data_IF_508589201791
#
_entry.id   IF_508589201791
#
_cell.length_a   1.000
_cell.length_b   1.000
_cell.length_c   1.000
_cell.angle_alpha   90.00
_cell.angle_beta   90.00
_cell.angle_gamma   90.00
#
_symmetry.space_group_name_H-M   'P 1'
#
loop_
_entity.id
_entity.type
_entity.pdbx_description
1 polymer ?
#
# COMPACT_ATOMS: atom_id res chain seq x y z
N UNK A 1 18.22 -5.08 -26.15
CA UNK A 1 19.14 -3.91 -25.49
C UNK A 1 18.29 -3.96 -23.97
N UNK A 2 19.44 -3.96 -22.63
CA UNK A 2 18.97 -3.56 -21.13
C UNK A 2 18.32 -2.43 -21.25
N UNK A 3 16.77 -2.04 -20.62
CA UNK A 3 15.87 -1.02 -20.02
C UNK A 3 16.98 -0.30 -19.05
N UNK A 4 17.44 -0.10 -19.37
CA UNK A 4 17.72 1.26 -17.74
C UNK A 4 16.73 1.76 -17.67
N UNK A 5 16.30 1.27 -16.20
CA UNK A 5 14.82 2.25 -15.68
C UNK A 5 15.26 3.51 -15.01
N UNK A 6 15.20 4.71 -15.67
CA UNK A 6 15.72 5.96 -15.17
C UNK A 6 15.25 6.18 -13.87
N UNK A 7 16.47 6.05 -12.83
CA UNK A 7 16.54 5.98 -11.43
C UNK A 7 16.33 7.82 -11.86
N UNK A 8 15.34 8.83 -11.39
CA UNK A 8 15.49 9.79 -11.32
C UNK A 8 16.39 10.54 -9.93
N UNK A 9 17.57 10.64 -10.56
CA UNK A 9 18.66 11.02 -9.70
C UNK A 9 18.49 12.56 -8.70
N UNK A 10 17.61 13.07 -9.01
CA UNK A 10 17.16 14.40 -8.45
C UNK A 10 16.44 14.89 -7.59
N UNK A 11 15.88 13.46 -7.05
CA UNK A 11 14.88 13.28 -5.78
C UNK A 11 15.41 13.45 -4.69
N UNK A 12 15.74 15.03 -3.98
CA UNK A 12 16.21 14.90 -2.46
C UNK A 12 15.33 14.38 -1.72
N UNK A 13 16.03 13.93 -1.04
CA UNK A 13 15.25 13.36 0.71
C UNK A 13 15.27 13.93 2.01
N UNK A 14 14.25 13.93 2.63
CA UNK A 14 14.03 14.70 3.89
C UNK A 14 13.56 13.70 5.01
N UNK A 15 14.24 14.09 6.35
CA UNK A 15 13.69 13.31 7.41
C UNK A 15 13.05 14.28 8.31
N UNK A 16 11.61 13.88 8.55
CA UNK A 16 11.14 15.17 9.42
C UNK A 16 11.07 14.47 10.96
N UNK A 17 11.83 15.20 11.89
CA UNK A 17 11.55 14.70 13.63
C UNK A 17 10.43 14.90 14.22
N UNK A 18 9.83 13.81 14.88
CA UNK A 18 8.47 14.48 16.26
C UNK A 18 9.19 14.65 17.13
N UNK A 19 9.71 16.28 17.33
CA UNK A 19 9.96 16.95 18.21
C UNK A 19 8.70 18.04 18.43
N UNK A 20 8.11 17.76 20.01
CA UNK A 20 7.23 18.06 20.66
C UNK A 20 7.30 19.97 20.57
N UNK A 21 7.91 20.65 19.91
CA UNK A 21 7.82 22.43 19.84
C UNK A 21 7.94 22.59 18.17
N UNK A 22 9.32 21.98 17.58
CA UNK A 22 9.41 22.14 15.86
C UNK A 22 9.55 21.70 15.55
N UNK A 23 9.05 20.84 14.33
CA UNK A 23 9.62 19.90 13.52
C UNK A 23 10.80 20.01 13.03
N UNK A 24 11.53 19.18 13.07
CA UNK A 24 13.43 19.63 12.25
C UNK A 24 12.98 18.46 11.10
N UNK A 25 13.07 19.82 10.01
CA UNK A 25 13.53 19.05 8.58
C UNK A 25 14.59 18.87 8.24
N UNK A 26 15.41 17.72 7.96
CA UNK A 26 17.11 17.36 7.43
C UNK A 26 17.06 16.68 6.43
N UNK A 27 17.94 17.17 5.26
CA UNK A 27 18.32 16.68 4.05
C UNK A 27 18.98 15.09 4.48
N UNK A 28 18.37 14.24 3.76
CA UNK A 28 19.06 13.18 3.96
C UNK A 28 20.12 12.56 2.52
N UNK A 29 21.24 11.79 2.85
CA UNK A 29 22.44 11.26 2.16
C UNK A 29 22.06 9.60 1.79
N UNK A 30 21.97 9.53 1.00
CA UNK A 30 21.69 7.71 1.05
C UNK A 30 22.57 6.96 0.06
N UNK A 31 24.27 8.24 0.15
CA UNK A 31 24.96 7.15 -1.19
C UNK A 31 25.96 6.08 -0.38
N UNK A 32 25.62 6.00 0.51
CA UNK A 32 26.06 4.53 1.44
C UNK A 32 25.09 3.72 1.39
N UNK A 33 23.99 3.70 1.09
CA UNK A 33 23.29 1.98 1.37
C UNK A 33 23.04 1.96 0.07
N UNK A 34 23.54 0.27 0.04
CA UNK A 34 23.28 -0.91 -1.14
C UNK A 34 22.42 -1.08 -1.46
N UNK A 35 21.05 -0.32 -1.19
CA UNK A 35 19.30 -0.49 -1.82
C UNK A 35 18.84 0.10 -0.43
N UNK A 36 17.52 0.69 -0.65
CA UNK A 36 16.60 1.29 0.21
C UNK A 36 15.24 1.40 -1.03
N UNK A 37 14.26 1.17 -0.62
CA UNK A 37 12.62 1.73 -0.58
C UNK A 37 11.67 2.94 0.63
N UNK A 38 11.59 3.59 -0.53
CA UNK A 38 10.98 4.67 0.92
C UNK A 38 10.18 5.67 0.02
N UNK A 39 8.85 5.92 0.79
CA UNK A 39 7.97 6.80 0.53
C UNK A 39 7.22 7.98 1.29
N UNK A 40 6.96 9.06 0.57
CA UNK A 40 6.84 10.35 1.03
C UNK A 40 5.73 10.05 2.34
N UNK A 41 6.31 10.18 3.46
CA UNK A 41 4.94 9.83 4.67
C UNK A 41 5.42 9.03 5.43
N UNK A 42 6.41 8.11 5.01
CA UNK A 42 7.25 6.72 5.66
C UNK A 42 7.47 7.37 7.01
N UNK A 43 6.82 6.41 8.07
CA UNK A 43 7.71 6.43 9.77
C UNK A 43 9.03 5.41 9.46
N UNK A 44 10.35 6.15 9.38
CA UNK A 44 11.38 4.92 9.33
C UNK A 44 12.53 5.22 10.44
N UNK A 45 13.36 4.57 11.06
CA UNK A 45 14.37 4.05 11.66
C UNK A 45 15.68 4.11 11.11
N UNK A 46 16.52 5.28 11.48
CA UNK A 46 18.20 5.18 10.63
C UNK A 46 18.51 5.96 11.57
N UNK A 47 20.16 5.42 10.88
CA UNK A 47 21.17 5.14 11.72
C UNK A 47 22.26 5.81 10.53
N UNK A 48 22.91 7.23 11.03
CA UNK A 48 23.96 7.36 10.38
C UNK A 48 24.68 8.81 11.27
N UNK A 49 25.26 9.58 10.32
CA UNK A 49 25.87 10.98 11.43
C UNK A 49 26.02 11.95 10.58
N UNK A 50 25.27 13.57 11.21
CA UNK A 50 24.96 14.72 10.72
C UNK A 50 26.02 15.30 11.57
N UNK A 51 27.39 15.51 10.92
CA UNK A 51 28.22 16.47 11.61
C UNK A 51 28.23 17.79 11.37
N UNK A 52 27.05 18.38 10.31
CA UNK A 52 27.05 19.67 10.04
C UNK A 52 25.61 20.06 10.47
N UNK A 53 24.68 19.29 10.79
CA UNK A 53 23.39 19.58 11.48
C UNK A 53 22.71 19.94 10.37
N UNK A 54 22.94 20.04 8.74
CA UNK A 54 22.23 20.56 8.02
C UNK A 54 21.81 19.05 6.99
N UNK A 55 23.30 17.99 6.68
CA UNK A 55 22.92 16.75 6.12
C UNK A 55 23.14 15.76 6.73
N UNK A 56 22.33 14.86 6.85
CA UNK A 56 22.27 13.39 7.57
C UNK A 56 22.70 12.31 6.87
N UNK A 57 23.87 11.59 6.85
CA UNK A 57 24.67 10.99 5.91
C UNK A 57 24.31 9.23 6.99
N UNK A 58 23.18 8.51 5.73
CA UNK A 58 22.56 7.57 6.06
C UNK A 58 23.56 6.12 6.10
N UNK A 59 23.81 5.11 7.11
CA UNK A 59 24.42 4.51 7.26
C UNK A 59 23.56 3.16 7.25
N UNK A 60 22.36 3.16 7.68
CA UNK A 60 21.22 2.31 7.38
C UNK A 60 20.17 2.64 7.72
N UNK A 61 18.91 2.26 6.94
CA UNK A 61 17.51 2.14 7.42
C UNK A 61 17.43 0.75 7.92
N UNK A 62 16.34 0.68 9.30
CA UNK A 62 15.83 0.48 9.71
C UNK A 62 14.23 -0.49 9.08
N UNK A 63 14.23 -2.09 9.12
CA UNK A 63 12.88 -2.09 8.86
C UNK A 63 12.15 -1.89 9.68
N UNK A 64 10.88 -1.70 9.69
CA UNK A 64 9.59 -1.59 10.75
C UNK A 64 10.02 -3.02 11.34
N UNK A 65 9.35 -3.23 12.59
CA UNK A 65 9.27 -4.31 13.31
C UNK A 65 7.91 -4.97 13.03
N UNK A 66 7.67 -6.56 12.51
CA UNK A 66 6.89 -7.22 12.47
C UNK A 66 6.39 -7.41 12.92
N UNK A 67 4.78 -6.85 12.67
CA UNK A 67 3.76 -6.91 13.86
C UNK A 67 3.26 -8.92 14.36
N UNK A 68 3.43 -8.88 15.30
CA UNK A 68 3.16 -10.27 15.80
C UNK A 68 1.94 -10.87 15.06
N UNK A 69 2.14 -12.21 14.36
CA UNK A 69 1.25 -12.72 13.56
C UNK A 69 -0.18 -13.22 14.48
N UNK A 70 -1.56 -12.68 13.85
CA UNK A 70 -2.56 -13.03 14.73
C UNK A 70 -2.65 -14.91 14.90
N UNK A 71 -3.00 -15.25 16.12
CA UNK A 71 -2.86 -16.58 16.14
C UNK A 71 -3.97 -17.26 15.33
N UNK A 72 -3.82 -17.55 14.43
CA UNK A 72 -4.50 -18.92 13.53
C UNK A 72 -5.13 -19.99 14.36
N UNK A 73 -6.28 -20.09 14.36
CA UNK A 73 -6.78 -21.43 14.69
C UNK A 73 -6.89 -21.95 13.41
N UNK A 74 -6.12 -23.15 13.21
CA UNK A 74 -6.69 -23.75 11.76
C UNK A 74 -7.58 -24.73 12.05
N UNK A 75 -8.29 -23.82 11.07
CA UNK A 75 -9.88 -24.61 10.47
C UNK A 75 -9.63 -26.04 9.57
N UNK A 76 -9.91 -27.42 10.02
CA UNK A 76 -10.03 -28.18 9.17
C UNK A 76 -10.78 -28.12 7.41
N UNK A 77 -11.62 -27.25 7.61
CA UNK A 77 -12.12 -26.74 6.58
C UNK A 77 -11.46 -25.50 5.39
N UNK A 78 -11.15 -25.99 4.49
CA UNK A 78 -10.05 -24.99 3.54
C UNK A 78 -11.06 -24.07 3.15
N UNK A 79 -11.26 -23.07 3.46
CA UNK A 79 -11.54 -21.44 2.86
C UNK A 79 -11.76 -20.96 1.75
N UNK A 80 -12.63 -20.59 1.03
CA UNK A 80 -12.29 -20.08 -0.19
C UNK A 80 -12.76 -18.37 -0.51
N UNK A 81 -11.81 -17.54 -0.62
CA UNK A 81 -12.38 -16.36 -0.79
C UNK A 81 -12.02 -15.66 -2.52
N UNK A 82 -13.12 -14.78 -3.19
CA UNK A 82 -12.90 -13.76 -4.05
C UNK A 82 -13.15 -12.59 -3.85
N UNK A 83 -11.64 -12.12 -4.41
CA UNK A 83 -11.33 -9.91 -4.32
C UNK A 83 -11.37 -9.58 -5.15
N UNK A 84 -12.30 -8.83 -5.00
CA UNK A 84 -12.02 -7.88 -6.66
C UNK A 84 -12.01 -6.37 -6.82
N UNK A 85 -11.40 -5.14 -6.94
CA UNK A 85 -11.67 -4.45 -6.89
C UNK A 85 -12.19 -3.46 -8.64
N UNK A 86 -12.45 -2.17 -8.33
CA UNK A 86 -12.95 -1.52 -9.58
C UNK A 86 -12.00 -0.82 -9.94
N UNK A 87 -12.53 -0.28 -11.09
CA UNK A 87 -13.71 0.26 -11.78
C UNK A 87 -14.68 -1.17 -12.59
N UNK A 88 -15.71 -1.43 -12.41
CA UNK A 88 -16.23 -2.36 -12.50
C UNK A 88 -17.41 -1.96 -14.00
N UNK A 89 -17.43 -0.75 -14.55
CA UNK A 89 -18.24 0.02 -14.98
C UNK A 89 -17.29 0.84 -15.86
N UNK A 90 -17.36 1.09 -17.19
CA UNK A 90 -16.76 1.98 -17.84
C UNK A 90 -17.22 3.63 -17.94
N UNK A 91 -16.03 4.25 -17.60
CA UNK A 91 -16.36 5.67 -17.72
C UNK A 91 -17.17 6.70 -18.33
N UNK A 92 -17.23 6.32 -20.20
CA UNK A 92 -17.54 6.86 -20.90
C UNK A 92 -18.62 5.90 -21.77
N UNK A 93 -19.55 6.77 -21.20
CA UNK A 93 -21.09 6.62 -22.34
C UNK A 93 -21.92 5.10 -22.55
N UNK A 94 -21.76 4.49 -21.83
CA UNK A 94 -22.31 3.65 -21.94
C UNK A 94 -22.24 2.39 -20.03
N UNK A 95 -23.54 2.23 -19.52
CA UNK A 95 -23.52 1.42 -18.37
C UNK A 95 -23.30 -0.33 -18.45
N UNK A 96 -22.11 0.27 -18.96
CA UNK A 96 -21.26 -2.04 -19.19
C UNK A 96 -21.11 -2.11 -18.05
N UNK A 97 -21.66 -3.20 -17.87
CA UNK A 97 -21.10 -3.80 -16.36
C UNK A 97 -20.45 -5.29 -16.90
N UNK A 98 -20.03 -5.67 -18.02
CA UNK A 98 -19.58 -6.54 -18.71
C UNK A 98 -18.43 -7.12 -17.44
N UNK A 99 -17.97 -6.73 -17.03
CA UNK A 99 -16.72 -6.68 -15.96
C UNK A 99 -17.31 -7.38 -14.15
N UNK A 100 -18.52 -6.58 -14.37
CA UNK A 100 -19.53 -7.09 -12.60
C UNK A 100 -20.37 -8.46 -12.75
N UNK A 101 -20.48 -8.47 -14.45
CA UNK A 101 -21.30 -9.54 -14.94
C UNK A 101 -20.46 -11.03 -14.58
N UNK A 102 -19.44 -11.03 -15.06
CA UNK A 102 -17.85 -12.05 -15.35
C UNK A 102 -17.88 -12.39 -14.00
N UNK A 103 -17.19 -11.20 -12.80
CA UNK A 103 -17.24 -11.49 -11.62
C UNK A 103 -18.26 -12.64 -10.68
N UNK A 104 -19.82 -12.09 -11.17
CA UNK A 104 -20.76 -12.39 -10.29
C UNK A 104 -20.70 -13.92 -11.26
N UNK A 105 -20.36 -14.08 -12.13
CA UNK A 105 -21.07 -15.71 -12.46
C UNK A 105 -19.48 -16.55 -12.05
N UNK A 106 -18.51 -15.76 -11.78
CA UNK A 106 -17.18 -16.35 -11.34
C UNK A 106 -17.87 -16.78 -9.25
N UNK A 107 -18.37 -16.05 -8.93
CA UNK A 107 -18.89 -16.04 -7.30
C UNK A 107 -19.84 -17.58 -7.46
N UNK A 108 -21.11 -17.29 -8.58
CA UNK A 108 -21.90 -18.58 -8.85
C UNK A 108 -21.31 -19.74 -8.70
N UNK A 109 -20.36 -19.43 -9.74
CA UNK A 109 -19.79 -20.94 -10.09
C UNK A 109 -18.72 -21.60 -9.40
N UNK A 110 -17.71 -20.57 -8.27
CA UNK A 110 -16.98 -21.06 -7.45
C UNK A 110 -17.73 -21.47 -5.94
N UNK A 111 -18.55 -20.44 -5.95
CA UNK A 111 -19.03 -20.80 -4.42
C UNK A 111 -18.60 -20.17 -3.28
N UNK A 112 -17.33 -19.48 -3.34
CA UNK A 112 -16.49 -19.09 -2.43
C UNK A 112 -17.29 -18.80 -1.13
N UNK A 113 -16.78 -18.75 0.41
CA UNK A 113 -17.35 -18.56 1.27
C UNK A 113 -17.14 -17.63 1.65
N UNK A 114 -16.34 -16.44 1.15
CA UNK A 114 -16.42 -15.18 1.72
C UNK A 114 -16.61 -14.48 0.18
N UNK A 115 -16.93 -13.05 0.14
CA UNK A 115 -16.58 -12.23 -1.26
C UNK A 115 -16.59 -10.84 -0.51
N UNK A 116 -15.54 -10.23 -1.26
CA UNK A 116 -15.10 -8.74 -0.82
C UNK A 116 -15.36 -7.81 -1.98
N UNK A 117 -16.04 -6.68 -2.25
CA UNK A 117 -15.97 -5.74 -3.31
C UNK A 117 -15.46 -4.83 -2.56
N UNK A 118 -14.61 -4.20 -3.59
CA UNK A 118 -14.09 -2.94 -3.26
C UNK A 118 -14.57 -1.71 -4.13
N UNK A 119 -15.38 -0.84 -3.70
CA UNK A 119 -16.33 0.12 -4.41
C UNK A 119 -15.58 1.29 -4.32
N UNK A 120 -14.91 2.04 -5.12
CA UNK A 120 -14.46 3.45 -4.64
C UNK A 120 -16.06 4.43 -4.98
N UNK A 121 -16.61 4.87 -3.35
CA UNK A 121 -18.08 5.45 -3.68
C UNK A 121 -17.37 7.16 -3.52
N UNK A 122 -18.12 7.77 -5.15
CA UNK A 122 -17.43 8.81 -5.14
C UNK A 122 -19.24 9.31 -5.34
N UNK A 123 -20.13 8.07 -5.22
CA UNK A 123 -21.79 8.68 -5.14
C UNK A 123 -22.47 7.49 -5.84
N UNK A 124 -23.15 6.60 -4.61
CA UNK A 124 -24.44 5.89 -4.56
C UNK A 124 -24.92 4.68 -3.54
N UNK A 125 -25.90 5.15 -2.63
CA UNK A 125 -26.43 4.43 -2.13
C UNK A 125 -26.66 3.21 -2.08
N UNK A 126 -26.68 2.53 -1.34
CA UNK A 126 -27.78 1.03 -1.19
C UNK A 126 -27.65 0.14 -2.14
N UNK A 127 -27.19 -1.13 -1.48
CA UNK A 127 -28.22 -2.08 -1.46
C UNK A 127 -27.99 -3.35 -0.26
N UNK A 128 -28.69 -3.96 0.55
CA UNK A 128 -28.64 -4.90 1.58
C UNK A 128 -27.64 -5.94 1.61
N UNK A 129 -26.49 -6.00 1.15
CA UNK A 129 -25.84 -7.35 1.24
C UNK A 129 -24.25 -7.17 2.32
N UNK A 130 -24.11 -7.44 3.23
CA UNK A 130 -22.36 -7.00 3.89
C UNK A 130 -21.36 -7.61 3.10
N UNK A 131 -21.01 -5.84 3.11
CA UNK A 131 -19.63 -5.82 2.11
C UNK A 131 -18.77 -6.14 3.05
N UNK A 132 -18.04 -7.09 3.37
CA UNK A 132 -16.80 -7.27 4.21
C UNK A 132 -15.73 -6.43 3.65
N UNK A 133 -15.74 -5.31 4.03
CA UNK A 133 -14.28 -4.33 3.68
C UNK A 133 -13.07 -5.19 5.14
N UNK A 134 -11.95 -5.67 4.57
CA UNK A 134 -11.30 -5.82 5.41
C UNK A 134 -9.99 -5.08 5.28
N UNK A 135 -10.04 -4.19 6.60
CA UNK A 135 -9.15 -3.03 6.40
C UNK A 135 -7.41 -3.67 6.51
#
# INVERSE_FOLDING_TARGET
GKEKIAQDDSSRLFIESSHAGVPVRTEINVDRLVSFSTFPGQVVAVKGTNPTSKLFRLNAIRAPAVLPAFPMKASDTGMSIISACGPFASHNVSMNLQPLEFLLRQVREKKPNFHCEHFRMDHLLTTDKLIAVVE
#
